data_IF_154595394938
#
_entry.id   IF_154595394938
#
_cell.length_a   1.000
_cell.length_b   1.000
_cell.length_c   1.000
_cell.angle_alpha   90.00
_cell.angle_beta   90.00
_cell.angle_gamma   90.00
#
_symmetry.space_group_name_H-M   'P 1'
#
loop_
_entity.id
_entity.type
_entity.pdbx_description
1 polymer ?
#
# COMPACT_ATOMS: atom_id res chain seq x y z
N UNK A 1 -11.10 23.26 0.16
CA UNK A 1 -11.86 22.28 1.38
C UNK A 1 -10.61 21.33 1.35
N UNK A 2 -9.47 21.48 2.63
CA UNK A 2 -9.03 20.55 2.78
C UNK A 2 -8.80 19.23 3.41
N UNK A 3 -8.66 18.44 2.65
CA UNK A 3 -9.62 17.22 2.26
C UNK A 3 -8.38 16.33 3.37
N UNK A 4 -8.88 15.74 4.35
CA UNK A 4 -8.85 14.70 5.54
C UNK A 4 -7.51 13.94 5.27
N UNK A 5 -6.61 14.27 5.04
CA UNK A 5 -5.10 14.04 4.32
C UNK A 5 -3.46 14.17 4.86
N UNK A 6 -3.85 15.30 5.88
CA UNK A 6 -2.72 15.63 6.62
C UNK A 6 -2.16 14.50 7.67
N UNK A 7 -3.01 13.49 8.03
CA UNK A 7 -2.97 12.44 9.06
C UNK A 7 -2.81 10.98 8.28
N UNK A 8 -1.02 10.17 8.73
CA UNK A 8 -0.81 9.11 7.73
C UNK A 8 -1.79 8.22 7.49
N UNK A 9 -2.29 7.82 8.38
CA UNK A 9 -3.36 6.72 8.47
C UNK A 9 -4.65 6.50 7.82
N UNK A 10 -5.14 7.86 7.59
CA UNK A 10 -6.14 8.57 6.36
C UNK A 10 -5.41 8.22 5.01
N UNK A 11 -4.28 9.04 5.03
CA UNK A 11 -3.80 8.96 3.52
C UNK A 11 -3.76 7.34 3.09
N UNK A 12 -3.06 6.83 4.26
CA UNK A 12 -3.00 5.11 3.89
C UNK A 12 -4.14 4.55 3.22
N UNK A 13 -5.15 4.74 4.16
CA UNK A 13 -6.52 3.81 4.28
C UNK A 13 -6.75 4.57 2.84
N UNK A 14 -6.84 5.99 2.05
CA UNK A 14 -6.79 6.27 0.79
C UNK A 14 -6.55 5.57 -0.42
N UNK A 15 -4.75 5.19 -0.03
CA UNK A 15 -4.42 4.45 -1.32
C UNK A 15 -4.86 3.21 -0.97
N UNK A 16 -4.62 2.22 -0.02
CA UNK A 16 -5.10 0.95 -0.02
C UNK A 16 -6.81 1.27 -0.49
N UNK A 17 -7.38 1.89 -0.75
CA UNK A 17 -9.08 1.81 -1.29
C UNK A 17 -8.93 2.26 -3.08
N UNK A 18 -7.81 2.58 -3.30
CA UNK A 18 -7.42 3.00 -4.55
C UNK A 18 -6.91 1.89 -5.21
N UNK A 19 -5.69 1.51 -4.22
CA UNK A 19 -5.37 -0.03 -4.78
C UNK A 19 -6.41 -1.01 -5.27
N UNK A 20 -7.20 -0.75 -4.57
CA UNK A 20 -8.23 -1.96 -4.93
C UNK A 20 -9.04 -1.59 -5.95
N UNK A 21 -9.46 -0.75 -5.89
CA UNK A 21 -10.14 -0.07 -7.23
C UNK A 21 -9.70 -0.22 -8.44
N UNK A 22 -8.02 0.37 -8.52
CA UNK A 22 -7.26 -0.48 -9.50
C UNK A 22 -7.19 -1.88 -10.02
N UNK A 23 -7.02 -2.64 -8.70
CA UNK A 23 -6.81 -4.07 -9.13
C UNK A 23 -8.54 -5.01 -9.67
N UNK A 24 -9.95 -4.12 -9.69
CA UNK A 24 -11.12 -4.59 -9.97
C UNK A 24 -11.06 -4.08 -11.62
N UNK A 25 -10.42 -3.54 -12.41
CA UNK A 25 -10.25 -3.02 -13.94
C UNK A 25 -9.05 -2.56 -14.82
N UNK A 26 -9.20 -2.42 -15.66
CA UNK A 26 -8.29 -2.30 -16.73
C UNK A 26 -7.76 -1.21 -16.36
N UNK A 27 -7.61 -0.20 -15.57
CA UNK A 27 -7.44 0.94 -15.16
C UNK A 27 -6.04 0.78 -14.48
N UNK A 28 -5.38 -0.12 -13.88
CA UNK A 28 -4.27 -0.49 -13.53
C UNK A 28 -2.79 0.50 -13.73
N UNK A 29 -3.16 1.70 -14.37
CA UNK A 29 -1.77 2.05 -14.05
C UNK A 29 -2.81 4.01 -14.92
N UNK A 30 -3.62 4.67 -14.25
CA UNK A 30 -4.03 5.57 -13.95
C UNK A 30 -3.66 7.26 -13.09
N UNK A 31 -2.32 6.37 -12.37
CA UNK A 31 -1.55 7.54 -12.25
C UNK A 31 -1.66 8.42 -11.04
N UNK A 32 -3.46 8.11 -10.74
CA UNK A 32 -4.19 8.79 -9.36
C UNK A 32 -3.21 8.61 -8.27
N UNK A 33 -2.74 7.26 -7.63
CA UNK A 33 -1.66 7.21 -6.62
C UNK A 33 -0.58 8.32 -6.89
N UNK A 34 -0.01 8.80 -7.53
CA UNK A 34 0.92 9.72 -8.01
C UNK A 34 0.77 10.52 -7.70
N UNK A 35 -0.55 11.09 -8.13
CA UNK A 35 -1.06 12.12 -8.05
C UNK A 35 -1.30 12.52 -6.36
N UNK A 36 -1.84 11.64 -6.02
CA UNK A 36 -2.30 11.87 -4.47
C UNK A 36 -1.19 11.78 -3.87
N UNK A 37 0.07 11.30 -3.92
CA UNK A 37 1.27 11.36 -3.30
C UNK A 37 2.14 12.52 -3.97
N UNK A 38 1.90 12.88 -4.75
CA UNK A 38 2.15 14.35 -5.22
C UNK A 38 1.60 15.65 -4.40
N UNK A 39 0.37 15.50 -4.36
CA UNK A 39 -0.38 16.45 -3.61
C UNK A 39 -0.07 16.61 -1.94
N UNK A 40 0.03 15.43 -1.41
CA UNK A 40 0.39 15.27 0.10
C UNK A 40 1.93 15.86 -0.06
N UNK A 41 2.81 15.08 -0.54
CA UNK A 41 4.01 16.18 -0.64
C UNK A 41 3.95 18.00 -0.59
N UNK A 42 3.36 18.07 -1.89
CA UNK A 42 3.67 19.46 -1.91
C UNK A 42 2.78 20.08 -0.48
N UNK A 43 1.65 19.62 -0.23
CA UNK A 43 1.05 19.90 1.18
C UNK A 43 2.28 19.29 2.72
N UNK A 44 2.43 18.64 3.29
CA UNK A 44 3.25 18.51 4.27
C UNK A 44 4.52 17.85 4.12
N UNK A 45 5.28 18.10 2.77
CA UNK A 45 6.83 17.63 2.34
C UNK A 45 6.98 16.77 2.72
N UNK A 46 8.04 16.13 2.00
CA UNK A 46 8.85 14.79 1.98
C UNK A 46 9.25 14.07 3.25
N UNK A 47 8.75 14.46 4.12
CA UNK A 47 9.50 13.86 5.29
C UNK A 47 8.12 13.21 6.00
N UNK A 48 6.81 13.68 5.15
CA UNK A 48 5.47 13.17 5.05
C UNK A 48 5.56 11.25 4.83
N UNK A 49 6.24 11.46 3.62
CA UNK A 49 6.40 10.16 3.28
C UNK A 49 6.46 9.08 3.79
N UNK A 50 8.02 9.49 4.70
CA UNK A 50 8.49 8.36 5.90
C UNK A 50 7.60 8.00 6.69
N UNK A 51 6.63 8.77 7.25
CA UNK A 51 5.48 8.39 7.81
C UNK A 51 4.15 7.54 7.22
N UNK A 52 3.77 7.71 6.22
CA UNK A 52 3.17 6.99 5.35
C UNK A 52 3.33 6.06 5.14
N UNK A 53 4.80 5.60 4.79
CA UNK A 53 5.46 4.39 4.58
C UNK A 53 5.31 3.14 5.43
N UNK A 54 5.76 3.80 6.83
CA UNK A 54 5.88 3.35 8.26
C UNK A 54 4.22 2.83 8.15
N UNK A 55 3.21 3.96 7.99
CA UNK A 55 1.86 3.53 8.56
C UNK A 55 1.55 2.44 7.05
N UNK A 56 1.38 2.70 6.10
CA UNK A 56 1.29 1.59 5.25
C UNK A 56 2.07 -0.20 5.37
N UNK A 57 3.55 -0.40 5.68
CA UNK A 57 3.78 -1.28 6.53
C UNK A 57 3.21 -1.84 7.70
N UNK A 58 2.78 -1.09 8.80
CA UNK A 58 2.04 -1.55 9.49
C UNK A 58 0.75 -2.03 9.52
N UNK A 59 0.18 -1.16 8.44
CA UNK A 59 -1.07 -2.01 8.12
C UNK A 59 -1.09 -3.20 6.95
N UNK A 60 -0.31 -3.33 6.17
CA UNK A 60 0.52 -4.50 5.69
C UNK A 60 0.46 -5.85 6.69
N UNK A 61 1.45 -5.19 7.36
CA UNK A 61 1.61 -6.86 8.23
C UNK A 61 0.42 -7.40 9.34
N UNK A 62 -0.58 -5.88 9.81
CA UNK A 62 -1.67 -6.10 10.47
C UNK A 62 -2.34 -6.87 9.60
N UNK A 63 -2.68 -6.62 8.48
CA UNK A 63 -3.78 -7.78 7.86
C UNK A 63 -3.21 -8.98 7.71
N UNK A 64 -1.83 -9.24 6.83
CA UNK A 64 -1.51 -10.77 6.29
C UNK A 64 -1.29 -11.40 8.55
N UNK A 65 -1.08 -10.78 9.58
CA UNK A 65 -1.25 -11.26 10.48
C UNK A 65 -2.40 -11.73 10.62
N UNK A 66 -3.32 -11.41 10.71
CA UNK A 66 -4.53 -11.57 10.77
C UNK A 66 -5.01 -12.38 9.89
N UNK A 67 -4.31 -12.71 8.74
CA UNK A 67 -4.67 -13.24 7.49
C UNK A 67 -4.38 -14.90 8.35
N UNK A 68 -2.69 -15.23 8.67
CA UNK A 68 -2.48 -16.64 9.49
C UNK A 68 -3.09 -17.20 10.92
N UNK A 69 -3.92 -15.81 11.30
CA UNK A 69 -4.20 -16.07 12.47
C UNK A 69 -5.86 -16.66 11.93
N UNK A 70 -6.05 -16.32 11.10
CA UNK A 70 -7.55 -16.79 10.63
C UNK A 70 -7.34 -18.33 9.52
N UNK A 71 -6.44 -18.42 8.72
CA UNK A 71 -5.99 -19.90 8.31
C UNK A 71 -5.18 -20.84 8.64
N UNK A 72 -4.44 -20.44 10.51
CA UNK A 72 -3.67 -21.30 10.94
C UNK A 72 -2.37 -21.36 10.32
N UNK A 73 -2.08 -20.02 9.81
CA UNK A 73 -0.81 -20.21 9.14
C UNK A 73 0.53 -19.66 9.52
N UNK A 74 1.85 -19.03 9.73
CA UNK A 74 2.47 -18.27 10.03
C UNK A 74 2.73 -17.41 9.03
N UNK A 75 2.78 -15.81 9.77
CA UNK A 75 2.96 -14.94 8.91
C UNK A 75 4.31 -14.72 8.32
N UNK A 76 5.05 -15.28 9.00
CA UNK A 76 6.71 -15.45 8.08
C UNK A 76 5.96 -16.17 6.94
N UNK A 77 5.83 -17.31 6.50
CA UNK A 77 5.24 -17.86 5.58
C UNK A 77 4.32 -17.35 4.55
N UNK A 78 3.30 -16.25 5.07
CA UNK A 78 2.72 -15.56 3.76
C UNK A 78 3.66 -14.26 3.72
N UNK A 79 4.77 -14.02 4.24
CA UNK A 79 5.78 -12.86 3.71
C UNK A 79 6.60 -13.64 2.55
N UNK A 80 7.25 -14.77 2.60
CA UNK A 80 7.80 -15.46 1.87
C UNK A 80 7.01 -16.18 0.75
N UNK A 81 5.93 -16.18 0.54
CA UNK A 81 5.21 -16.56 -0.74
C UNK A 81 5.00 -14.88 -1.36
N UNK A 82 4.68 -14.11 -0.58
CA UNK A 82 5.06 -12.23 -1.52
C UNK A 82 5.72 -12.29 -1.90
N UNK A 83 6.57 -12.35 -1.20
CA UNK A 83 7.96 -12.08 -1.28
C UNK A 83 8.45 -12.68 -3.05
N UNK A 84 8.39 -14.39 -2.87
CA UNK A 84 8.32 -14.76 -4.27
C UNK A 84 7.71 -14.65 -5.62
N UNK A 85 6.54 -13.96 -4.83
CA UNK A 85 5.90 -13.61 -6.32
C UNK A 85 6.08 -12.25 -6.44
N UNK A 86 6.74 -11.25 -5.89
CA UNK A 86 7.15 -10.21 -6.46
C UNK A 86 7.98 -10.24 -7.12
N UNK A 87 9.50 -10.82 -6.66
CA UNK A 87 10.32 -11.80 -7.64
C UNK A 87 10.10 -12.19 -8.47
N UNK A 88 9.45 -12.96 -9.05
CA UNK A 88 8.96 -13.49 -10.17
C UNK A 88 8.21 -12.41 -11.13
N UNK A 89 7.40 -11.52 -10.75
CA UNK A 89 7.09 -10.64 -11.54
C UNK A 89 8.21 -9.64 -12.51
N UNK A 90 9.34 -9.69 -11.50
CA UNK A 90 10.25 -8.96 -11.95
C UNK A 90 11.33 -9.75 -13.17
N UNK A 91 11.23 -10.79 -12.66
CA UNK A 91 11.86 -11.70 -13.82
C UNK A 91 11.24 -11.86 -15.35
N UNK A 92 9.56 -11.98 -15.54
CA UNK A 92 8.97 -12.04 -16.33
C UNK A 92 8.76 -10.37 -17.15
N UNK A 93 9.54 -9.55 -16.89
CA UNK A 93 9.43 -7.86 -17.20
C UNK A 93 10.68 -7.66 -17.55
N UNK A 94 11.71 -8.60 -18.25
CA UNK A 94 12.76 -8.84 -18.42
C UNK A 94 13.19 -9.12 -19.66
#
# INVERSE_FOLDING_TARGET
>A
MGLIYDDPQLAALTLTRLAAEESEGPSAMTGRMHAILDDLVQRNGTGYLAELAIVLARARFAALDDLARATGTDTAELLDSVEIEALEGLDDDS
#
